data_IF_538552659757
#
_entry.id   IF_538552659757
#
_cell.length_a   1.000
_cell.length_b   1.000
_cell.length_c   1.000
_cell.angle_alpha   90.00
_cell.angle_beta   90.00
_cell.angle_gamma   90.00
#
_symmetry.space_group_name_H-M   'P 1'
#
loop_
_entity.id
_entity.type
_entity.pdbx_description
1 polymer ?
#
# COMPACT_ATOMS: atom_id res chain seq x y z
N UNK A 1 -1.98 10.41 12.37
CA UNK A 1 -0.68 9.37 12.51
C UNK A 1 -0.51 9.13 11.14
N UNK A 2 1.18 8.58 11.26
CA UNK A 2 2.33 8.88 9.80
C UNK A 2 2.87 7.63 10.25
N UNK A 3 2.52 7.09 9.16
CA UNK A 3 3.68 5.68 8.93
C UNK A 3 5.18 5.25 9.45
N UNK A 4 5.75 4.56 9.99
CA UNK A 4 6.87 4.82 10.46
C UNK A 4 7.22 3.74 8.99
N UNK A 5 8.73 3.56 8.57
CA UNK A 5 9.27 2.23 7.93
C UNK A 5 9.28 1.12 8.69
N UNK A 6 9.75 1.41 9.99
CA UNK A 6 8.93 0.13 10.80
C UNK A 6 8.12 -0.42 10.69
N UNK A 7 7.27 0.48 10.89
CA UNK A 7 5.90 0.18 10.83
C UNK A 7 5.54 -0.90 9.39
N UNK A 8 5.82 0.16 8.45
CA UNK A 8 5.47 -0.95 6.96
C UNK A 8 6.35 -2.08 7.00
N UNK A 9 7.83 -2.29 7.98
CA UNK A 9 7.87 -3.51 7.66
C UNK A 9 7.50 -4.87 8.62
N UNK A 10 6.71 -4.35 9.40
CA UNK A 10 6.32 -5.13 10.13
C UNK A 10 4.49 -4.97 9.75
N UNK A 11 4.65 -4.65 8.65
CA UNK A 11 3.20 -4.46 8.44
C UNK A 11 3.06 -6.27 7.48
N UNK A 12 2.05 -7.47 8.01
CA UNK A 12 1.73 -8.42 7.27
C UNK A 12 2.46 -9.73 8.41
N UNK A 13 2.20 -10.92 8.07
CA UNK A 13 2.78 -12.00 8.13
C UNK A 13 4.45 -12.20 8.74
N UNK A 14 4.85 -12.14 7.80
CA UNK A 14 6.57 -11.39 8.19
C UNK A 14 6.82 -10.09 8.35
N UNK A 15 7.93 -10.82 9.27
CA UNK A 15 8.04 -9.33 9.86
C UNK A 15 9.68 -9.33 9.68
N UNK A 16 10.41 -8.05 8.67
CA UNK A 16 11.51 -7.89 8.50
C UNK A 16 11.98 -6.93 9.35
N UNK A 17 13.31 -7.54 9.07
CA UNK A 17 14.49 -6.49 9.35
C UNK A 17 14.96 -5.67 8.77
N UNK A 18 15.36 -4.34 8.79
CA UNK A 18 16.04 -3.75 7.86
C UNK A 18 17.23 -4.30 6.63
N UNK A 19 18.02 -4.70 8.00
CA UNK A 19 18.91 -5.31 7.21
C UNK A 19 19.05 -6.61 6.42
N UNK A 20 17.77 -6.99 6.39
CA UNK A 20 17.48 -8.22 5.53
C UNK A 20 16.41 -7.96 4.37
N UNK A 21 16.25 -6.66 4.24
CA UNK A 21 15.56 -6.48 3.26
C UNK A 21 16.90 -5.55 1.65
N UNK A 22 16.81 -5.98 0.64
CA UNK A 22 17.76 -5.31 -0.39
C UNK A 22 17.66 -4.09 -0.32
N UNK A 23 18.74 -3.06 -0.92
CA UNK A 23 18.62 -2.05 -1.04
C UNK A 23 17.38 -0.72 -1.67
N UNK A 24 16.89 -1.73 -2.83
CA UNK A 24 16.05 -1.16 -3.84
C UNK A 24 14.70 -1.42 -3.28
N UNK A 25 14.65 -2.25 -2.93
CA UNK A 25 12.86 -2.95 -1.67
C UNK A 25 13.24 -1.49 -0.93
N UNK A 26 14.47 -1.43 -0.05
CA UNK A 26 14.12 -0.52 1.14
C UNK A 26 13.99 0.73 0.50
N UNK A 27 14.53 1.29 -0.62
CA UNK A 27 14.44 2.96 -1.14
C UNK A 27 13.04 2.89 -1.38
N UNK A 28 12.47 1.64 -2.45
CA UNK A 28 10.71 1.79 -2.34
C UNK A 28 9.83 1.79 -0.99
N UNK A 29 9.90 1.13 -0.13
CA UNK A 29 9.24 1.15 1.55
C UNK A 29 9.87 2.86 1.43
N UNK A 30 10.37 3.60 1.56
CA UNK A 30 10.84 4.68 1.70
C UNK A 30 10.34 5.68 1.26
N UNK A 31 10.11 5.39 -0.14
CA UNK A 31 9.43 6.59 -1.13
C UNK A 31 7.60 6.27 -0.66
N UNK A 32 7.11 5.08 -0.48
CA UNK A 32 5.95 4.41 -0.10
C UNK A 32 5.60 5.27 1.29
N UNK A 33 6.35 4.96 2.09
CA UNK A 33 6.07 5.47 3.13
C UNK A 33 5.67 7.24 3.05
N UNK A 34 6.98 8.00 2.27
CA UNK A 34 7.09 9.20 2.43
C UNK A 34 5.74 9.78 1.49
N UNK A 35 5.43 9.04 0.77
CA UNK A 35 4.24 9.06 -0.49
C UNK A 35 2.61 8.94 0.55
N UNK A 36 2.56 8.23 1.00
CA UNK A 36 1.17 7.72 1.78
C UNK A 36 0.98 9.31 3.40
N UNK A 37 1.95 8.97 3.70
CA UNK A 37 1.80 10.39 4.90
C UNK A 37 1.97 11.44 4.36
N UNK A 38 2.06 11.80 3.19
CA UNK A 38 1.79 12.90 2.21
C UNK A 38 0.31 13.11 1.77
N UNK A 39 -0.65 12.29 1.76
CA UNK A 39 -2.22 12.40 2.02
C UNK A 39 -2.59 13.40 2.64
N UNK A 40 -2.54 13.59 3.62
CA UNK A 40 -2.67 14.31 4.54
C UNK A 40 -4.34 13.62 5.29
N UNK A 41 -4.48 12.83 4.98
CA UNK A 41 -5.89 12.04 6.36
C UNK A 41 -5.20 12.14 7.11
N UNK A 42 -6.01 12.68 7.93
CA UNK A 42 -6.00 12.46 9.43
C UNK A 42 -6.16 11.35 10.46
N UNK A 43 -7.48 10.57 10.42
CA UNK A 43 -7.39 9.85 11.25
C UNK A 43 -6.58 8.68 11.61
N UNK A 44 -6.42 7.89 11.81
CA UNK A 44 -5.23 7.04 12.44
C UNK A 44 -5.74 5.77 11.31
N UNK A 45 -4.41 5.62 10.37
CA UNK A 45 -4.36 4.42 9.26
C UNK A 45 -3.52 3.15 10.08
N UNK A 46 -3.97 1.82 9.78
CA UNK A 46 -3.41 0.85 10.09
C UNK A 46 -2.47 0.20 8.84
N UNK A 47 -1.56 -0.23 8.64
CA UNK A 47 -1.49 -1.13 7.78
C UNK A 47 -1.09 -2.75 8.15
N UNK A 48 -2.28 -3.47 6.83
CA UNK A 48 -2.59 -4.24 7.43
C UNK A 48 -1.78 -5.48 6.94
N UNK A 49 -0.82 -4.94 5.31
CA UNK A 49 -0.07 -5.53 5.06
C UNK A 49 0.82 -4.96 3.60
N UNK A 50 2.00 -5.25 4.13
CA UNK A 50 3.08 -4.02 2.73
C UNK A 50 4.03 -4.70 2.30
N UNK A 51 5.17 -5.11 3.19
CA UNK A 51 6.68 -6.06 2.04
C UNK A 51 6.19 -7.45 2.38
N UNK A 52 5.50 -8.21 1.33
CA UNK A 52 5.24 -9.73 1.08
C UNK A 52 6.41 -10.13 0.77
N UNK A 53 6.71 -11.25 1.76
CA UNK A 53 7.74 -12.83 1.02
C UNK A 53 7.16 -13.42 0.20
N UNK A 54 7.96 -13.93 -0.89
CA UNK A 54 7.56 -14.58 -2.01
C UNK A 54 6.33 -16.14 -1.51
N UNK A 55 6.65 -16.73 0.10
CA UNK A 55 5.97 -17.42 0.56
C UNK A 55 4.34 -16.94 1.07
N UNK A 56 4.13 -15.64 1.31
CA UNK A 56 3.40 -15.06 1.59
C UNK A 56 2.55 -15.11 0.56
N UNK A 57 2.47 -14.33 -0.77
CA UNK A 57 2.14 -13.81 -1.95
C UNK A 57 1.71 -14.94 -2.30
N UNK A 58 2.66 -16.03 -2.85
CA UNK A 58 1.89 -17.42 -3.60
C UNK A 58 0.51 -18.06 -2.41
N UNK A 59 0.58 -17.85 -0.98
CA UNK A 59 -0.58 -18.19 0.14
C UNK A 59 -1.61 -17.06 -0.05
N UNK A 60 -1.93 -16.10 0.25
CA UNK A 60 -2.79 -14.57 -0.90
C UNK A 60 -2.92 -14.76 -2.35
N UNK A 61 -2.27 -14.73 -2.81
CA UNK A 61 -2.86 -14.54 -4.23
C UNK A 61 -1.53 -15.23 -5.09
N UNK A 62 -1.58 -16.64 -5.76
CA UNK A 62 -0.55 -17.41 -6.35
C UNK A 62 -0.38 -16.94 -7.50
N UNK A 63 -1.57 -16.41 -8.14
CA UNK A 63 -2.03 -15.83 -9.54
C UNK A 63 -1.35 -14.44 -9.81
N UNK A 64 -0.74 -13.59 -8.70
CA UNK A 64 -0.36 -12.23 -9.24
C UNK A 64 1.04 -11.90 -8.61
N UNK A 65 1.83 -12.75 -9.43
CA UNK A 65 3.29 -13.08 -8.99
C UNK A 65 4.25 -11.43 -9.59
N UNK A 66 3.39 -10.50 -10.04
CA UNK A 66 4.22 -9.42 -10.34
C UNK A 66 3.16 -8.37 -9.35
N UNK A 67 2.94 -8.60 -8.30
CA UNK A 67 2.53 -8.12 -7.13
C UNK A 67 3.10 -6.71 -6.73
N UNK A 68 2.94 -5.50 -6.57
CA UNK A 68 3.75 -4.62 -5.87
C UNK A 68 4.12 -4.35 -4.53
N UNK A 69 3.60 -5.56 -3.71
CA UNK A 69 3.81 -6.20 -1.94
C UNK A 69 5.26 -6.56 -2.53
N UNK A 70 5.41 -7.65 -3.23
CA UNK A 70 6.67 -7.99 -3.35
C UNK A 70 8.04 -7.23 -3.28
N UNK A 71 7.56 -6.42 -3.66
CA UNK A 71 9.14 -4.56 -3.76
C UNK A 71 9.07 -4.11 -3.30
N UNK A 72 7.69 -4.05 -1.76
CA UNK A 72 8.10 -2.65 -1.30
C UNK A 72 7.23 -1.80 -1.85
N UNK A 73 6.65 -1.41 -2.80
CA UNK A 73 5.62 -0.56 -3.71
C UNK A 73 4.23 -0.04 -3.32
N UNK A 74 3.98 -0.91 -2.08
CA UNK A 74 2.67 -1.08 -1.74
C UNK A 74 2.10 -1.26 -0.27
N UNK A 75 0.97 -0.99 0.26
CA UNK A 75 0.57 -1.24 1.53
C UNK A 75 -0.85 -1.45 1.14
N UNK A 76 -1.38 -2.22 2.01
CA UNK A 76 -2.66 -2.47 2.50
C UNK A 76 -2.94 -1.47 3.65
N UNK A 77 -4.16 -0.76 3.92
CA UNK A 77 -4.46 0.11 5.07
C UNK A 77 -6.08 -0.46 5.34
N UNK A 78 -6.18 -0.97 6.52
CA UNK A 78 -7.52 -1.31 7.27
C UNK A 78 -8.53 -0.19 7.53
N UNK A 79 -9.46 -0.72 6.74
CA UNK A 79 -10.71 0.29 6.55
C UNK A 79 -12.13 0.49 6.82
N UNK A 80 -12.51 -0.66 8.05
CA UNK A 80 -13.47 -1.56 8.39
C UNK A 80 -14.94 -0.66 8.58
N UNK A 81 -14.59 0.77 8.43
CA UNK A 81 -16.15 1.69 8.34
C UNK A 81 -15.93 2.29 6.67
N UNK A 82 -15.30 1.91 6.02
CA UNK A 82 -15.20 2.83 4.86
C UNK A 82 -14.94 4.11 4.85
N UNK A 83 -14.42 4.91 5.80
CA UNK A 83 -13.94 6.40 5.81
C UNK A 83 -12.85 6.72 4.90
N UNK A 84 -12.14 5.28 5.19
CA UNK A 84 -10.65 5.90 4.18
C UNK A 84 -11.41 6.00 2.96
N UNK A 85 -11.64 4.74 2.25
CA UNK A 85 -12.69 4.65 0.72
C UNK A 85 -13.05 5.64 0.38
N UNK A 86 -14.24 6.20 1.08
CA UNK A 86 -15.00 7.48 1.20
C UNK A 86 -14.16 8.45 0.61
N UNK A 87 -12.81 8.51 2.27
CA UNK A 87 -12.17 9.61 1.30
C UNK A 87 -11.20 9.75 0.60
N UNK A 88 -10.81 8.99 -0.01
CA UNK A 88 -9.74 9.02 -1.08
C UNK A 88 -10.84 8.82 -2.33
N UNK A 89 -11.51 8.70 -2.41
CA UNK A 89 -12.39 8.77 -3.96
C UNK A 89 -12.90 10.26 -3.74
N UNK A 90 -13.04 11.29 -2.56
CA UNK A 90 -13.16 12.92 -2.56
C UNK A 90 -11.71 13.48 -2.76
N UNK A 91 -10.63 12.82 -2.19
CA UNK A 91 -9.31 13.40 -2.84
C UNK A 91 -8.18 13.07 -3.73
N UNK A 92 -9.17 12.08 -4.87
CA UNK A 92 -8.33 11.99 -6.36
C UNK A 92 -7.63 12.62 -6.71
N UNK A 93 -7.41 14.42 -6.53
CA UNK A 93 -6.33 14.83 -6.67
C UNK A 93 -5.23 14.88 -5.58
N UNK A 94 -5.33 14.66 -4.54
CA UNK A 94 -4.33 14.20 -3.78
C UNK A 94 -3.22 12.89 -3.98
N UNK A 95 -4.01 12.05 -4.22
CA UNK A 95 -3.33 10.89 -4.60
C UNK A 95 -2.55 10.89 -5.70
N UNK A 96 -3.05 12.22 -7.02
CA UNK A 96 -2.01 12.51 -8.28
C UNK A 96 -0.50 13.07 -7.52
N UNK A 97 -1.04 14.36 -6.76
CA UNK A 97 0.04 15.02 -6.50
C UNK A 97 0.64 14.16 -5.53
N UNK A 98 0.50 12.91 -4.44
CA UNK A 98 1.39 12.60 -4.10
C UNK A 98 1.90 11.39 -4.86
N UNK A 99 1.58 11.06 -6.28
CA UNK A 99 2.04 9.80 -7.03
C UNK A 99 1.54 8.53 -6.20
N UNK A 100 0.38 8.07 -5.89
CA UNK A 100 -0.55 7.49 -5.46
C UNK A 100 -1.34 6.57 -6.01
N UNK A 101 -1.07 5.44 -6.38
CA UNK A 101 -2.67 4.66 -7.46
C UNK A 101 -3.39 3.91 -5.94
N UNK A 102 -4.83 3.73 -6.08
CA UNK A 102 -5.75 2.94 -5.54
C UNK A 102 -6.32 1.72 -6.41
N UNK A 103 -6.44 0.67 -5.48
CA UNK A 103 -7.55 -0.30 -5.95
C UNK A 103 -8.61 0.41 -6.09
N UNK A 104 -10.10 -0.03 -6.40
CA UNK A 104 -11.56 0.23 -6.61
C UNK A 104 -11.86 0.43 -5.40
N UNK A 105 -12.37 0.89 -3.75
CA UNK A 105 -12.52 0.75 -3.57
C UNK A 105 -13.87 -0.18 -3.15
N UNK A 106 -14.72 -0.28 -3.95
CA UNK A 106 -16.08 -0.98 -4.30
C UNK A 106 -15.74 -2.43 -4.38
N UNK A 107 -14.46 -3.07 -4.83
CA UNK A 107 -13.78 -4.13 -5.21
C UNK A 107 -12.64 -4.76 -3.87
N UNK A 108 -12.64 -3.42 -3.01
CA UNK A 108 -12.15 -4.06 -1.63
C UNK A 108 -12.19 -4.20 -0.70
N UNK A 109 -13.65 -4.00 0.13
CA UNK A 109 -14.63 -3.73 0.77
C UNK A 109 -13.50 -4.12 1.96
N UNK A 110 -13.88 -2.99 3.02
CA UNK A 110 -12.82 -2.90 4.46
C UNK A 110 -11.47 -2.90 4.16
N UNK A 111 -10.57 -2.76 3.46
CA UNK A 111 -9.47 -2.09 3.05
C UNK A 111 -9.12 -0.80 1.72
N UNK A 112 -8.15 -0.29 2.31
CA UNK A 112 -7.95 0.44 0.88
C UNK A 112 -5.99 -0.37 0.63
N UNK A 113 -5.95 -0.53 -0.56
CA UNK A 113 -4.72 -0.93 -1.20
C UNK A 113 -4.21 0.42 -1.83
N UNK A 114 -2.82 1.02 -1.62
CA UNK A 114 -2.19 2.06 -2.32
C UNK A 114 -0.91 1.51 -2.63
N UNK A 115 -0.61 1.84 -4.17
CA UNK A 115 0.82 1.50 -4.40
C UNK A 115 1.44 2.92 -5.26
N UNK A 116 2.60 3.12 -5.29
CA UNK A 116 3.44 4.30 -6.15
C UNK A 116 3.74 3.50 -6.93
N UNK A 117 3.22 2.63 -8.13
CA UNK A 117 3.44 1.95 -9.00
C UNK A 117 2.25 2.29 -9.73
N UNK A 118 2.38 2.60 -11.52
CA UNK A 118 1.20 2.74 -11.80
C UNK A 118 0.63 1.61 -12.65
N UNK A 119 -0.83 1.25 -12.62
CA UNK A 119 -1.09 0.23 -13.08
C UNK A 119 -1.24 -0.04 -14.56
N UNK A 120 -1.18 -0.57 -15.56
CA UNK A 120 -1.33 -1.15 -17.11
C UNK A 120 -2.50 -0.19 -17.77
N UNK A 121 -3.63 0.02 -16.71
CA UNK A 121 -4.73 1.07 -16.86
C UNK A 121 -4.29 2.67 -17.21
N UNK A 122 -3.38 2.93 -16.30
CA UNK A 122 -2.55 4.42 -15.72
C UNK A 122 -3.61 4.79 -14.58
N UNK A 123 -5.19 4.55 -14.81
CA UNK A 123 -6.35 4.97 -13.68
C UNK A 123 -5.80 4.87 -12.75
N UNK A 124 -6.12 6.01 -11.64
CA UNK A 124 -5.97 6.15 -10.53
C UNK A 124 -6.67 5.38 -9.75
N UNK A 125 -7.71 4.97 -10.00
CA UNK A 125 -8.53 4.06 -9.48
C UNK A 125 -8.49 2.58 -10.87
N UNK A 126 -8.12 1.45 -9.82
CA UNK A 126 -8.02 0.44 -10.71
C UNK A 126 -8.50 -0.80 -10.67
N UNK A 127 -9.02 -2.06 -11.13
CA UNK A 127 -9.08 -3.02 -10.50
C UNK A 127 -8.29 -4.03 -10.34
N UNK A 128 -8.48 -4.83 -8.94
CA UNK A 128 -7.47 -5.38 -8.58
C UNK A 128 -7.10 -7.17 -9.45
#
# INVERSE_FOLDING_TARGET
>A
MRFSLSELLNAGSHKWKESEVDSVTLKNLEDLCRKINALGYTPPMYASSCLRSLADQKRINPKAMGSSHLYGCSVDVADPDGKLAKWVKANKKKLEECGLWVENPEKTPGWVHFQTLAPKSMNRFFNP
#
